data_IF_658184551306
#
_entry.id   IF_658184551306
#
_cell.length_a   1.000
_cell.length_b   1.000
_cell.length_c   1.000
_cell.angle_alpha   90.00
_cell.angle_beta   90.00
_cell.angle_gamma   90.00
#
_symmetry.space_group_name_H-M   'P 1'
#
loop_
_entity.id
_entity.type
_entity.pdbx_description
1 polymer ?
#
# COMPACT_ATOMS: atom_id res chain seq x y z
N UNK A 1 -1.18 21.87 -33.21
CA UNK A 1 -0.47 21.08 -32.46
C UNK A 1 -0.93 19.65 -32.46
N UNK A 2 -0.74 18.36 -33.53
CA UNK A 2 -1.43 17.23 -32.84
C UNK A 2 -0.52 16.32 -32.20
N UNK A 3 -1.33 15.70 -30.89
CA UNK A 3 -0.45 14.86 -29.75
C UNK A 3 0.43 14.18 -30.50
N UNK A 4 1.49 13.84 -29.86
CA UNK A 4 2.59 13.19 -29.97
C UNK A 4 2.07 11.35 -30.41
N UNK A 5 2.70 10.81 -31.39
CA UNK A 5 1.70 9.38 -31.86
C UNK A 5 2.05 8.51 -30.85
N UNK A 6 0.72 7.46 -30.54
CA UNK A 6 -0.06 6.61 -29.80
C UNK A 6 1.35 5.82 -29.44
N UNK A 7 1.90 5.65 -27.81
CA UNK A 7 2.69 5.16 -27.20
C UNK A 7 4.32 5.68 -27.47
N UNK A 8 4.30 6.64 -28.04
CA UNK A 8 5.12 7.77 -28.35
C UNK A 8 5.75 7.97 -26.82
N UNK A 9 4.78 8.42 -25.80
CA UNK A 9 5.34 8.50 -23.93
C UNK A 9 4.93 7.33 -23.13
N UNK A 10 5.84 6.78 -23.35
CA UNK A 10 6.36 5.22 -22.57
C UNK A 10 5.99 5.27 -21.62
N UNK A 11 4.72 5.74 -20.40
CA UNK A 11 4.18 5.85 -19.42
C UNK A 11 3.94 4.01 -19.33
N UNK A 12 5.30 4.17 -18.48
CA UNK A 12 5.12 2.32 -17.74
C UNK A 12 4.24 2.52 -16.35
N UNK A 13 3.36 1.60 -16.32
CA UNK A 13 2.58 1.22 -15.14
C UNK A 13 3.58 0.86 -14.06
N UNK A 14 3.12 1.19 -12.42
CA UNK A 14 3.83 0.49 -11.71
C UNK A 14 3.06 -0.76 -10.72
N UNK A 15 3.86 -1.83 -10.21
CA UNK A 15 3.35 -2.64 -9.31
C UNK A 15 2.09 -2.04 -8.60
N UNK A 16 0.83 -2.85 -8.68
CA UNK A 16 -0.55 -2.36 -8.26
C UNK A 16 -0.70 -0.70 -7.85
N UNK A 17 -0.32 -0.13 -9.26
CA UNK A 17 -0.74 1.31 -8.79
C UNK A 17 -2.17 1.31 -9.81
N UNK A 18 -3.17 2.49 -8.97
CA UNK A 18 -4.15 2.99 -9.10
C UNK A 18 -4.60 3.01 -10.93
N UNK A 19 -5.94 2.67 -11.17
CA UNK A 19 -6.05 2.85 -12.80
C UNK A 19 -6.55 4.31 -13.10
N UNK A 20 -6.75 5.25 -12.31
CA UNK A 20 -6.79 6.53 -12.33
C UNK A 20 -5.71 7.42 -12.01
N UNK A 21 -4.64 6.83 -11.60
CA UNK A 21 -3.43 6.93 -10.97
C UNK A 21 -2.50 7.14 -12.53
N UNK A 22 -2.38 6.15 -12.67
CA UNK A 22 -2.08 5.32 -13.94
C UNK A 22 -2.22 6.58 -15.38
N UNK A 23 -3.93 6.76 -15.76
CA UNK A 23 -4.68 7.11 -16.33
C UNK A 23 -3.96 9.02 -16.37
N UNK A 24 -3.99 9.44 -15.23
CA UNK A 24 -3.84 10.95 -14.67
C UNK A 24 -2.24 11.06 -15.31
N UNK A 25 -1.35 9.94 -14.81
CA UNK A 25 0.26 10.01 -15.37
C UNK A 25 0.38 10.04 -16.75
N UNK A 26 -0.66 9.00 -17.23
CA UNK A 26 -0.29 8.53 -18.66
C UNK A 26 -1.47 10.14 -19.48
N UNK A 27 -2.05 10.94 -19.03
CA UNK A 27 -2.92 11.75 -19.57
C UNK A 27 -1.89 13.07 -19.55
N UNK A 28 -1.36 13.25 -18.21
CA UNK A 28 -0.32 14.34 -17.67
C UNK A 28 1.57 14.32 -18.94
N UNK A 29 1.43 13.39 -19.88
CA UNK A 29 2.61 12.87 -20.18
C UNK A 29 2.17 13.76 -21.70
N UNK A 30 0.55 13.58 -21.95
CA UNK A 30 0.22 13.71 -23.26
C UNK A 30 -0.14 15.44 -23.47
N UNK A 31 -0.08 15.73 -21.96
CA UNK A 31 -0.15 17.42 -21.42
C UNK A 31 -1.87 17.15 -22.10
N UNK A 32 -2.36 15.96 -21.50
CA UNK A 32 -4.08 15.85 -21.93
C UNK A 32 -4.52 15.70 -20.13
N UNK A 33 -5.91 16.38 -19.93
CA UNK A 33 -6.93 15.88 -18.88
C UNK A 33 -7.44 14.28 -19.07
N UNK A 34 -7.39 13.64 -18.03
CA UNK A 34 -7.84 12.20 -17.92
C UNK A 34 -8.85 12.15 -18.74
N UNK A 35 -9.72 12.49 -18.92
CA UNK A 35 -11.23 12.96 -19.82
C UNK A 35 -11.08 12.69 -21.16
N UNK A 36 -10.49 14.29 -21.39
CA UNK A 36 -9.84 14.20 -22.83
C UNK A 36 -9.15 12.61 -23.18
N UNK A 37 -8.22 12.33 -22.47
CA UNK A 37 -7.65 10.74 -22.71
C UNK A 37 -8.45 9.81 -23.52
N UNK A 38 -9.64 9.59 -22.28
CA UNK A 38 -10.64 8.93 -22.63
C UNK A 38 -11.62 9.11 -23.91
N UNK A 39 -12.32 10.28 -23.93
CA UNK A 39 -12.82 10.96 -25.05
C UNK A 39 -11.88 10.54 -26.53
N UNK A 40 -9.98 10.95 -26.73
CA UNK A 40 -9.79 10.76 -27.52
C UNK A 40 -9.38 9.68 -28.05
N UNK A 41 -9.63 8.13 -26.98
CA UNK A 41 -9.50 6.75 -27.05
C UNK A 41 -11.38 6.00 -27.41
N UNK A 42 -12.22 7.16 -27.63
CA UNK A 42 -13.65 6.73 -27.72
C UNK A 42 -13.87 6.03 -26.85
N UNK A 43 -13.22 6.15 -25.23
CA UNK A 43 -14.02 5.31 -24.37
C UNK A 43 -14.79 6.28 -23.60
N UNK A 44 -16.09 5.81 -23.63
CA UNK A 44 -17.47 6.84 -22.59
C UNK A 44 -17.18 6.64 -21.07
N UNK A 45 -16.07 7.68 -20.38
CA UNK A 45 -16.58 7.59 -18.89
C UNK A 45 -18.27 7.87 -18.27
N UNK A 46 -18.29 7.38 -17.07
CA UNK A 46 -19.34 7.41 -16.71
C UNK A 46 -18.75 7.83 -15.42
N UNK A 47 -19.57 8.67 -13.74
CA UNK A 47 -19.15 9.12 -12.78
C UNK A 47 -18.28 10.06 -12.70
N UNK A 48 -18.07 10.77 -11.78
CA UNK A 48 -17.84 11.99 -10.94
C UNK A 48 -16.15 11.39 -11.09
N UNK A 49 -15.14 12.06 -11.59
CA UNK A 49 -13.82 12.10 -11.49
C UNK A 49 -13.54 12.99 -9.85
N UNK A 50 -12.06 12.46 -9.66
CA UNK A 50 -11.67 13.00 -8.12
C UNK A 50 -9.93 12.85 -8.35
N UNK A 51 -9.47 13.06 -6.96
CA UNK A 51 -8.05 12.78 -7.00
C UNK A 51 -7.97 11.99 -7.25
N UNK A 52 -6.66 11.22 -8.00
CA UNK A 52 -6.53 9.99 -8.01
C UNK A 52 -5.96 9.52 -6.79
N UNK A 53 -6.17 9.54 -5.68
CA UNK A 53 -6.17 8.56 -4.17
C UNK A 53 -8.04 8.49 -3.90
N UNK A 54 -8.48 9.49 -4.21
CA UNK A 54 -10.05 9.20 -3.39
C UNK A 54 -11.04 8.77 -4.69
N UNK A 55 -10.61 8.35 -5.89
CA UNK A 55 -11.41 7.30 -6.74
C UNK A 55 -10.25 6.40 -7.59
N UNK A 56 -11.74 5.44 -7.75
CA UNK A 56 -10.96 4.26 -8.69
C UNK A 56 -11.90 4.79 -10.23
N UNK A 57 -11.32 3.83 -10.93
CA UNK A 57 -11.57 3.52 -12.45
C UNK A 57 -11.53 2.38 -12.93
N UNK A 58 -13.10 1.91 -13.35
CA UNK A 58 -13.01 0.46 -13.57
C UNK A 58 -13.25 0.55 -15.25
N UNK A 59 -12.58 0.14 -15.72
CA UNK A 59 -12.66 -0.09 -17.21
C UNK A 59 -13.45 -1.67 -17.89
N UNK A 60 -14.10 -1.21 -18.79
CA UNK A 60 -14.52 -2.53 -20.08
C UNK A 60 -13.60 -3.08 -20.71
N UNK A 61 -13.61 -4.04 -20.77
CA UNK A 61 -12.89 -5.11 -21.54
C UNK A 61 -12.56 -4.31 -22.90
N UNK A 62 -13.48 -4.17 -23.48
CA UNK A 62 -13.33 -2.90 -24.52
C UNK A 62 -12.37 -2.15 -24.41
N UNK A 63 -12.23 -0.88 -23.21
CA UNK A 63 -11.61 0.46 -22.84
C UNK A 63 -10.76 -0.13 -22.46
N UNK A 64 -10.00 -1.15 -22.32
CA UNK A 64 -8.68 -1.76 -21.24
C UNK A 64 -8.10 -2.37 -22.81
N UNK A 65 -8.46 -2.76 -23.97
CA UNK A 65 -8.22 -2.99 -25.31
C UNK A 65 -7.27 -2.19 -25.93
N UNK A 66 -8.56 -0.95 -25.85
CA UNK A 66 -8.01 0.53 -26.26
C UNK A 66 -6.41 1.06 -25.48
N UNK A 67 -6.99 1.10 -24.81
CA UNK A 67 -5.83 1.35 -23.75
C UNK A 67 -4.19 0.83 -23.87
N UNK A 68 -4.54 -0.46 -23.95
CA UNK A 68 -3.61 -1.08 -24.11
C UNK A 68 -2.80 -0.98 -25.74
N UNK A 69 -3.73 -0.74 -26.69
CA UNK A 69 -3.15 -0.42 -28.31
C UNK A 69 -2.76 0.89 -28.38
N UNK A 70 -3.02 1.83 -27.53
CA UNK A 70 -2.56 3.13 -27.15
C UNK A 70 -1.37 3.07 -26.88
N UNK A 71 -1.52 2.37 -25.38
CA UNK A 71 0.03 2.69 -24.69
C UNK A 71 0.96 1.80 -25.19
N UNK A 72 0.77 0.65 -26.08
CA UNK A 72 1.48 -0.44 -26.55
C UNK A 72 1.90 -1.56 -25.45
N UNK A 73 1.51 -1.02 -24.49
CA UNK A 73 1.52 -2.19 -23.18
C UNK A 73 0.87 -3.68 -23.25
N UNK A 74 1.72 -4.65 -23.45
CA UNK A 74 0.28 -5.76 -23.65
C UNK A 74 -0.85 -5.77 -22.46
N UNK A 75 -2.36 -6.42 -22.65
CA UNK A 75 -3.03 -6.07 -21.49
C UNK A 75 -2.85 -7.19 -20.73
N UNK A 76 -1.92 -8.26 -20.71
CA UNK A 76 -1.45 -8.84 -19.62
C UNK A 76 -0.53 -7.91 -18.83
N UNK A 77 -0.05 -7.12 -19.33
CA UNK A 77 1.38 -6.55 -18.16
C UNK A 77 0.20 -5.46 -17.34
N UNK A 78 -0.92 -4.41 -18.06
CA UNK A 78 -1.88 -3.83 -18.22
C UNK A 78 -2.46 -4.23 -16.70
N UNK A 79 -3.00 -5.40 -16.47
CA UNK A 79 -3.93 -6.25 -16.09
C UNK A 79 -3.29 -6.54 -14.42
N UNK A 80 -1.61 -6.79 -14.93
CA UNK A 80 -0.66 -7.60 -13.83
C UNK A 80 -0.25 -6.11 -12.99
N UNK A 81 -0.43 -5.16 -13.52
CA UNK A 81 0.75 -3.84 -12.65
C UNK A 81 -1.04 -3.13 -12.61
N UNK A 82 -1.82 -2.89 -12.87
CA UNK A 82 -3.22 -2.02 -12.17
C UNK A 82 -4.02 -2.68 -11.35
N UNK A 83 -3.95 -2.42 -10.05
CA UNK A 83 -4.79 -3.05 -8.95
C UNK A 83 -6.49 -3.65 -9.63
N UNK A 84 -6.56 -5.22 -10.07
CA UNK A 84 -7.86 -5.22 -10.24
C UNK A 84 -8.68 -5.68 -8.66
N UNK A 85 -9.47 -4.19 -8.79
CA UNK A 85 -10.40 -4.90 -8.24
C UNK A 85 -11.66 -5.13 -8.66
N UNK A 86 -12.08 -6.00 -8.73
CA UNK A 86 -13.53 -6.54 -9.87
C UNK A 86 -14.32 -5.89 -10.60
N UNK A 87 -14.47 -5.51 -11.63
CA UNK A 87 -15.23 -3.80 -11.98
C UNK A 87 -16.91 -4.54 -11.55
N UNK A 88 -17.50 -3.77 -11.18
CA UNK A 88 -18.92 -4.13 -11.01
C UNK A 88 -19.36 -5.16 -12.28
N UNK A 89 -20.29 -5.76 -12.77
CA UNK A 89 -20.42 -6.64 -13.18
C UNK A 89 -21.25 -6.04 -14.39
N UNK A 90 -21.76 -4.87 -14.55
CA UNK A 90 -22.38 -3.87 -15.15
C UNK A 90 -21.07 -3.40 -15.90
N UNK A 91 -19.83 -2.86 -15.96
CA UNK A 91 -19.31 -2.46 -16.66
C UNK A 91 -18.02 -3.36 -17.11
N UNK A 92 -18.39 -5.26 -16.39
CA UNK A 92 -17.30 -6.45 -17.05
C UNK A 92 -17.63 -6.59 -18.01
N UNK A 93 -18.83 -6.73 -18.32
CA UNK A 93 -19.76 -7.65 -19.27
C UNK A 93 -19.84 -6.65 -20.11
N UNK A 94 -19.88 -5.35 -20.67
CA UNK A 94 -20.20 -4.30 -21.78
C UNK A 94 -19.42 -4.75 -23.07
N UNK A 95 -19.75 -4.51 -24.01
CA UNK A 95 -19.16 -5.05 -25.40
C UNK A 95 -18.63 -3.33 -25.48
N UNK A 96 -19.11 -2.27 -25.37
CA UNK A 96 -18.94 -0.90 -25.32
C UNK A 96 -17.84 -0.17 -24.59
N UNK A 97 -16.97 0.45 -25.49
CA UNK A 97 -15.85 0.89 -24.20
C UNK A 97 -16.04 1.94 -23.67
N UNK A 98 -16.13 1.40 -22.19
CA UNK A 98 -16.76 2.28 -21.08
C UNK A 98 -15.31 2.57 -19.72
N UNK A 99 -15.94 2.94 -19.05
CA UNK A 99 -14.77 3.55 -17.88
C UNK A 99 -15.58 4.07 -16.69
N UNK A 100 -15.85 3.98 -15.98
CA UNK A 100 -16.29 4.38 -14.53
C UNK A 100 -15.47 4.67 -13.54
N UNK A 101 -15.41 6.10 -13.38
CA UNK A 101 -14.95 6.75 -12.19
C UNK A 101 -15.96 6.62 -10.87
N UNK A 102 -15.14 5.60 -9.62
CA UNK A 102 -15.86 5.09 -8.69
C UNK A 102 -15.24 5.94 -7.09
N UNK A 103 -16.06 6.72 -5.96
CA UNK A 103 -15.34 7.18 -4.65
C UNK A 103 -14.44 5.58 -4.03
N UNK A 104 -13.25 6.04 -3.09
CA UNK A 104 -13.36 5.57 -2.78
C UNK A 104 -13.21 5.60 -1.22
N UNK A 105 -13.76 5.09 -0.59
CA UNK A 105 -13.72 5.10 1.34
C UNK A 105 -12.03 5.08 1.77
N UNK A 106 -12.14 6.15 2.74
CA UNK A 106 -10.97 6.08 2.92
C UNK A 106 -10.11 5.17 3.63
N UNK A 107 -10.99 4.22 4.19
CA UNK A 107 -10.24 3.12 4.56
C UNK A 107 -9.27 2.01 3.49
N UNK A 108 -9.51 2.66 2.41
CA UNK A 108 -9.12 1.48 1.17
C UNK A 108 -8.58 2.42 0.49
N UNK A 109 -8.02 3.53 0.31
CA UNK A 109 -7.47 4.54 -0.51
C UNK A 109 -6.14 4.15 -0.57
N UNK A 110 -5.40 4.16 -2.00
CA UNK A 110 -4.45 3.97 -1.89
C UNK A 110 -3.54 4.81 -1.29
N UNK A 111 -1.75 4.19 -0.93
CA UNK A 111 -0.79 5.20 -0.81
C UNK A 111 0.24 5.51 -1.67
N UNK A 112 1.24 6.95 -1.69
CA UNK A 112 1.27 7.68 -2.58
C UNK A 112 2.82 6.53 -2.81
N UNK A 113 2.96 6.16 -3.99
CA UNK A 113 4.10 5.51 -4.21
C UNK A 113 5.42 6.54 -4.22
N UNK A 114 6.99 5.93 -4.32
CA UNK A 114 8.23 6.38 -3.96
C UNK A 114 8.29 7.71 -5.79
N UNK A 115 7.99 8.81 -5.20
CA UNK A 115 8.33 9.79 -6.38
C UNK A 115 9.42 9.40 -7.57
N UNK A 116 10.70 8.82 -6.85
CA UNK A 116 11.42 8.84 -8.01
C UNK A 116 11.83 7.71 -8.62
N UNK A 117 10.88 6.42 -8.50
CA UNK A 117 10.64 5.32 -9.27
C UNK A 117 9.71 5.89 -10.54
N UNK A 118 9.00 6.34 -10.63
CA UNK A 118 8.09 7.24 -12.08
C UNK A 118 9.57 7.51 -12.36
N UNK A 119 9.61 8.56 -12.07
CA UNK A 119 10.99 9.49 -13.08
C UNK A 119 12.16 8.75 -13.31
N UNK A 120 12.60 7.46 -12.95
CA UNK A 120 13.58 7.25 -14.00
C UNK A 120 13.03 6.39 -14.60
N UNK A 121 12.01 6.36 -15.10
CA UNK A 121 11.29 5.74 -16.19
C UNK A 121 11.17 6.47 -17.58
N UNK A 122 11.86 6.97 -18.69
CA UNK A 122 11.51 7.63 -20.04
C UNK A 122 10.01 7.63 -20.35
N UNK A 123 9.38 8.51 -20.70
CA UNK A 123 9.70 9.93 -21.02
C UNK A 123 10.52 10.83 -19.62
N UNK A 124 11.06 11.93 -19.67
CA UNK A 124 11.09 12.72 -19.02
C UNK A 124 10.00 13.69 -18.44
N UNK A 125 9.32 14.93 -17.96
CA UNK A 125 8.08 15.45 -17.88
C UNK A 125 7.05 14.77 -17.66
N UNK A 126 6.46 14.39 -16.51
CA UNK A 126 5.05 14.68 -15.83
C UNK A 126 4.79 13.90 -14.52
N UNK A 127 4.47 14.86 -13.53
CA UNK A 127 4.39 14.64 -12.04
C UNK A 127 2.97 14.74 -11.50
N UNK A 128 1.88 13.44 -11.61
CA UNK A 128 1.73 12.85 -10.73
C UNK A 128 2.34 11.72 -9.55
N UNK A 129 2.45 12.04 -8.28
CA UNK A 129 2.35 11.48 -7.56
C UNK A 129 1.94 9.99 -7.99
N UNK A 130 2.23 8.87 -8.28
CA UNK A 130 1.45 7.23 -8.74
C UNK A 130 1.41 7.13 -7.03
N UNK A 131 -0.20 6.54 -7.38
CA UNK A 131 -1.20 5.74 -6.09
C UNK A 131 -0.67 4.70 -6.46
N UNK A 132 -0.59 3.79 -4.96
CA UNK A 132 -0.41 1.85 -5.22
C UNK A 132 -1.44 1.61 -4.16
N UNK A 133 -2.25 0.60 -3.96
CA UNK A 133 -2.78 -0.09 -3.11
C UNK A 133 -1.40 -0.87 -2.29
N UNK A 134 -1.62 -0.84 -0.93
CA UNK A 134 -0.72 -1.70 -0.65
C UNK A 134 -1.22 -3.46 -0.67
N UNK A 135 0.15 -4.35 -0.44
CA UNK A 135 -0.68 -5.40 -0.45
C UNK A 135 -2.01 -6.32 0.10
N UNK A 136 -2.67 -6.41 -0.52
CA UNK A 136 -3.80 -6.90 0.46
C UNK A 136 -3.24 -7.69 1.14
N UNK A 137 -3.85 -7.36 2.63
CA UNK A 137 -3.04 -8.20 3.56
C UNK A 137 -1.37 -8.20 3.54
N UNK A 138 -1.23 -6.66 4.18
CA UNK A 138 0.08 -6.43 5.04
C UNK A 138 -0.33 -5.07 5.89
N UNK A 139 0.61 -4.96 6.34
CA UNK A 139 0.13 -3.55 7.33
C UNK A 139 0.34 -2.39 6.53
N UNK A 140 -0.86 -1.48 6.51
CA UNK A 140 -0.90 -0.93 5.59
C UNK A 140 0.50 0.79 5.42
N UNK A 141 1.29 0.10 4.64
CA UNK A 141 2.81 0.88 4.57
C UNK A 141 3.51 -0.31 3.52
N UNK A 142 4.07 1.38 2.33
CA UNK A 142 4.37 1.26 1.48
C UNK A 142 5.71 1.28 1.70
N UNK A 143 7.05 0.60 1.14
CA UNK A 143 8.47 1.02 2.00
C UNK A 143 9.01 0.79 0.32
N UNK A 144 10.36 1.96 -0.54
CA UNK A 144 10.42 1.65 -1.33
C UNK A 144 11.90 1.60 -0.90
N UNK A 145 12.75 0.07 -0.95
CA UNK A 145 13.95 0.22 0.15
C UNK A 145 15.33 0.61 -1.27
N UNK A 146 14.90 0.90 -2.32
CA UNK A 146 15.21 1.59 -3.27
C UNK A 146 15.77 3.14 -3.00
N UNK A 147 14.82 3.65 -2.82
CA UNK A 147 14.99 5.25 -2.61
C UNK A 147 14.62 5.71 -0.95
N UNK A 148 15.17 4.83 -0.38
CA UNK A 148 14.22 4.79 1.33
C UNK A 148 12.96 5.74 1.58
N UNK A 149 12.37 5.48 0.38
CA UNK A 149 11.12 6.02 0.88
C UNK A 149 9.81 5.63 1.37
N UNK A 150 9.10 6.00 2.16
CA UNK A 150 7.63 5.22 2.62
C UNK A 150 6.63 5.62 3.02
N UNK A 151 5.30 5.43 2.97
CA UNK A 151 3.83 5.90 3.11
C UNK A 151 3.34 4.77 3.76
N UNK A 152 2.34 5.38 4.81
CA UNK A 152 1.39 4.38 5.80
C UNK A 152 0.12 5.43 6.03
N UNK A 153 0.03 6.41 5.41
CA UNK A 153 -1.18 7.00 5.92
C UNK A 153 -1.42 7.27 4.30
N UNK A 154 -3.30 7.32 4.15
CA UNK A 154 -3.20 8.26 2.81
C UNK A 154 -3.76 9.50 2.52
N UNK A 155 -3.90 9.82 3.89
CA UNK A 155 -4.14 11.58 3.92
C UNK A 155 -2.86 12.31 3.64
N UNK A 156 -1.64 11.56 3.52
CA UNK A 156 -0.52 12.08 3.48
C UNK A 156 -0.28 12.09 1.40
N UNK A 157 0.15 13.31 1.41
CA UNK A 157 0.44 13.01 -0.25
C UNK A 157 1.74 13.04 -0.78
N UNK A 158 2.53 12.94 -0.01
CA UNK A 158 4.12 12.90 0.42
C UNK A 158 4.55 11.80 0.82
N UNK A 159 5.53 11.38 -0.12
CA UNK A 159 6.22 9.98 1.01
C UNK A 159 7.36 10.29 1.50
N UNK A 160 7.46 9.74 3.01
CA UNK A 160 8.18 9.98 3.80
C UNK A 160 9.63 9.29 3.73
N UNK A 161 10.71 10.75 3.52
CA UNK A 161 11.93 9.77 3.91
C UNK A 161 12.45 8.77 5.20
N UNK A 162 12.87 7.67 4.55
CA UNK A 162 13.15 6.94 5.82
C UNK A 162 14.33 6.62 5.90
N UNK A 163 15.35 7.10 5.35
CA UNK A 163 17.03 7.05 5.70
C UNK A 163 17.43 6.88 7.29
N UNK A 164 16.61 8.00 7.75
CA UNK A 164 16.97 7.79 9.40
C UNK A 164 17.00 6.39 9.84
N UNK A 165 15.67 5.28 9.32
CA UNK A 165 15.71 4.32 9.50
C UNK A 165 15.52 3.09 8.82
N UNK A 166 17.03 2.22 9.03
CA UNK A 166 17.48 1.82 7.70
C UNK A 166 16.45 -0.08 7.86
N UNK A 167 16.07 0.14 9.54
CA UNK A 167 15.78 -1.34 9.85
C UNK A 167 14.52 -1.24 9.26
N UNK A 168 13.54 -0.41 8.61
CA UNK A 168 12.45 -0.15 8.04
C UNK A 168 12.28 -0.85 6.30
N UNK A 169 13.60 -1.05 6.14
CA UNK A 169 13.58 -1.31 4.52
C UNK A 169 14.13 -2.61 4.71
N UNK A 170 15.29 -3.10 6.22
CA UNK A 170 15.63 -4.09 6.00
C UNK A 170 14.60 -4.75 6.49
N UNK A 171 13.40 -4.65 7.15
CA UNK A 171 12.26 -6.31 7.47
C UNK A 171 11.46 -6.20 5.96
N UNK A 172 11.57 -5.09 5.21
CA UNK A 172 10.77 -4.85 3.78
C UNK A 172 11.62 -6.03 3.29
N UNK A 173 12.53 -6.44 3.47
CA UNK A 173 13.42 -7.25 2.11
C UNK A 173 13.87 -8.68 2.93
N UNK A 174 13.72 -8.95 4.63
CA UNK A 174 13.72 -10.11 4.93
C UNK A 174 12.27 -10.92 5.22
N UNK A 175 11.01 -9.86 4.95
CA UNK A 175 10.06 -10.74 4.37
C UNK A 175 10.00 -10.95 3.12
N UNK A 176 10.72 -12.06 2.77
CA UNK A 176 10.54 -12.70 1.21
C UNK A 176 9.27 -13.78 1.19
N UNK A 177 8.29 -13.90 1.77
CA UNK A 177 7.16 -14.22 1.41
C UNK A 177 5.97 -13.51 1.84
N UNK A 178 5.05 -13.21 0.83
CA UNK A 178 3.97 -12.74 0.97
C UNK A 178 3.07 -13.23 2.33
N UNK A 179 2.70 -12.43 3.23
CA UNK A 179 2.02 -12.59 4.40
C UNK A 179 0.81 -13.38 3.81
N UNK A 180 0.13 -14.60 4.85
CA UNK A 180 -0.86 -15.02 4.79
C UNK A 180 -1.95 -14.42 5.57
N UNK A 181 -3.32 -14.35 4.96
CA UNK A 181 -4.42 -13.70 5.89
C UNK A 181 -5.03 -14.00 7.05
N UNK A 182 -4.07 -15.61 7.82
CA UNK A 182 -4.35 -15.17 9.18
C UNK A 182 -2.83 -14.59 9.47
N UNK A 183 -1.65 -13.66 8.99
CA UNK A 183 -0.16 -12.98 9.38
C UNK A 183 -0.91 -11.65 10.12
N UNK A 184 -1.83 -11.42 9.39
CA UNK A 184 -2.66 -10.20 8.73
C UNK A 184 -3.43 -10.09 9.37
N UNK A 185 -4.27 -10.74 10.14
CA UNK A 185 -5.11 -10.32 11.27
C UNK A 185 -4.30 -9.93 12.70
N UNK A 186 -3.54 -11.17 12.03
CA UNK A 186 -2.04 -11.08 13.97
C UNK A 186 -1.66 -9.09 13.76
N UNK A 187 -0.86 -9.02 12.65
CA UNK A 187 -0.82 -7.65 12.61
C UNK A 187 -1.42 -6.64 12.76
N UNK A 188 -2.57 -6.76 12.64
CA UNK A 188 -4.02 -5.94 13.04
C UNK A 188 -4.03 -5.84 14.82
N UNK A 189 -4.37 -6.96 15.19
CA UNK A 189 -4.54 -7.20 16.53
C UNK A 189 -3.70 -7.16 17.48
N UNK A 190 -2.51 -6.88 17.14
CA UNK A 190 -0.97 -6.62 17.28
C UNK A 190 -1.22 -5.07 17.91
N UNK A 191 -1.17 -4.46 16.61
CA UNK A 191 -1.19 -2.88 16.49
C UNK A 191 -2.44 -2.56 17.41
N UNK A 192 -3.52 -2.91 17.55
CA UNK A 192 -4.48 -2.82 18.52
C UNK A 192 -4.26 -2.85 20.07
N UNK A 193 -3.61 -4.07 20.39
CA UNK A 193 -3.14 -4.47 21.27
C UNK A 193 -2.15 -4.00 22.32
N UNK A 194 -0.98 -2.96 20.78
CA UNK A 194 -0.17 -2.34 21.22
C UNK A 194 -0.47 -1.29 21.91
N UNK A 195 -1.38 -0.12 21.01
CA UNK A 195 -1.94 1.00 21.71
C UNK A 195 -2.68 0.96 22.99
N UNK A 196 -2.75 0.13 23.27
CA UNK A 196 -3.64 0.48 24.19
C UNK A 196 -2.77 -0.50 26.20
N UNK A 197 -1.56 -0.76 25.57
CA UNK A 197 -0.59 -1.07 26.61
C UNK A 197 0.83 -0.74 26.78
N UNK A 198 1.12 0.29 26.26
CA UNK A 198 2.57 0.85 26.21
C UNK A 198 3.35 1.18 27.58
N UNK A 199 4.37 0.95 28.19
CA UNK A 199 5.74 0.86 28.45
C UNK A 199 7.37 0.86 27.75
N UNK A 200 7.12 -0.16 27.22
CA UNK A 200 8.32 -0.66 27.34
C UNK A 200 9.08 -0.03 25.73
N UNK A 201 8.11 -0.42 24.76
CA UNK A 201 8.03 -0.16 23.16
C UNK A 201 8.43 1.27 23.04
N UNK A 202 7.89 2.04 23.59
CA UNK A 202 7.30 3.57 24.10
C UNK A 202 8.55 4.14 23.71
N UNK A 203 9.36 3.83 24.34
CA UNK A 203 10.94 4.34 23.65
C UNK A 203 11.29 4.58 22.18
N UNK A 204 11.48 2.95 22.24
CA UNK A 204 12.32 2.64 20.84
C UNK A 204 11.42 3.95 19.86
N UNK A 205 9.52 3.32 19.66
CA UNK A 205 8.93 3.91 18.98
C UNK A 205 8.83 5.69 19.17
N UNK A 206 8.95 6.07 19.74
CA UNK A 206 9.30 7.82 20.19
C UNK A 206 10.53 7.96 19.81
N UNK A 207 11.60 7.39 19.85
CA UNK A 207 13.13 7.73 18.92
C UNK A 207 12.52 7.46 17.12
N UNK A 208 11.78 6.42 17.09
CA UNK A 208 11.71 6.44 15.73
C UNK A 208 10.63 7.54 15.75
N UNK A 209 9.82 7.97 16.31
CA UNK A 209 8.71 9.10 15.27
C UNK A 209 8.88 10.42 15.57
N UNK A 210 10.05 10.66 16.23
CA UNK A 210 11.58 11.46 16.29
C UNK A 210 12.54 12.14 14.99
N UNK A 211 12.67 10.63 15.10
CA UNK A 211 13.73 10.48 13.31
C UNK A 211 12.81 11.01 12.43
N UNK A 212 12.02 10.07 12.16
CA UNK A 212 11.21 10.00 11.19
C UNK A 212 10.40 12.27 11.37
N UNK A 213 10.02 12.66 11.89
CA UNK A 213 9.62 14.14 12.34
C UNK A 213 10.46 15.04 11.42
N UNK A 214 12.05 15.17 11.87
CA UNK A 214 13.04 15.71 12.21
C UNK A 214 13.23 15.36 10.37
N UNK A 215 13.20 14.45 10.07
CA UNK A 215 13.53 14.29 8.83
C UNK A 215 12.45 14.17 7.65
N UNK A 216 11.30 15.00 8.12
CA UNK A 216 10.01 15.13 7.12
C UNK A 216 9.54 16.46 7.44
N UNK A 217 9.80 17.84 8.11
CA UNK A 217 9.48 18.92 8.13
C UNK A 217 7.67 19.23 8.04
N UNK A 218 7.45 18.15 6.76
CA UNK A 218 5.92 18.76 6.59
C UNK A 218 5.26 17.65 7.22
N UNK A 219 5.82 16.73 7.80
CA UNK A 219 4.38 15.81 9.07
C UNK A 219 4.22 16.81 9.78
N UNK A 220 4.57 18.13 10.42
CA UNK A 220 4.09 19.21 11.63
C UNK A 220 2.99 19.68 11.01
N UNK A 221 2.71 20.27 9.57
CA UNK A 221 1.92 21.23 9.34
C UNK A 221 0.92 20.06 8.57
N UNK A 222 0.65 18.80 8.72
CA UNK A 222 -0.17 17.57 8.45
C UNK A 222 -1.66 17.50 8.64
N UNK A 223 -2.45 16.88 7.82
CA UNK A 223 -4.03 16.96 8.25
C UNK A 223 -3.81 16.11 9.32
N UNK A 224 -2.50 15.04 9.91
CA UNK A 224 -3.27 14.38 10.93
C UNK A 224 -1.73 14.71 12.09
N UNK A 225 -1.58 13.99 13.13
CA UNK A 225 -0.33 14.78 14.27
C UNK A 225 0.58 13.82 13.57
N UNK A 226 1.68 13.81 13.74
CA UNK A 226 3.00 12.80 13.01
C UNK A 226 2.94 11.58 13.89
N UNK A 227 2.18 11.30 14.95
CA UNK A 227 1.88 10.04 15.78
C UNK A 227 1.01 9.16 15.34
N UNK A 228 0.08 9.56 14.36
CA UNK A 228 -1.06 9.01 13.78
C UNK A 228 -0.60 8.57 12.03
N UNK A 229 0.03 9.51 11.72
CA UNK A 229 0.61 9.01 10.36
C UNK A 229 1.73 8.33 10.10
N UNK A 230 2.53 7.85 11.25
CA UNK A 230 3.80 7.23 11.05
C UNK A 230 3.45 5.96 11.99
N UNK A 231 2.10 5.78 12.51
CA UNK A 231 1.99 4.65 13.44
C UNK A 231 2.20 3.04 12.59
N UNK A 232 2.06 3.16 11.37
CA UNK A 232 2.08 1.96 10.41
C UNK A 232 3.97 1.46 10.39
N UNK A 233 4.24 2.77 10.12
CA UNK A 233 5.97 3.10 9.86
C UNK A 233 6.85 2.66 11.63
N UNK A 234 6.54 3.21 12.12
CA UNK A 234 7.52 3.22 13.45
C UNK A 234 7.12 1.67 14.07
N UNK A 235 6.06 0.98 13.78
CA UNK A 235 5.54 -0.32 14.52
C UNK A 235 5.77 -1.39 13.42
N UNK A 236 6.14 -1.29 11.95
CA UNK A 236 6.45 -1.91 11.07
C UNK A 236 7.26 -3.01 11.23
N UNK A 237 8.79 -2.95 11.45
CA UNK A 237 9.60 -4.41 11.71
C UNK A 237 8.76 -5.22 13.12
N UNK A 238 8.59 -4.63 14.22
CA UNK A 238 7.89 -5.34 15.21
C UNK A 238 6.96 -6.41 14.54
N UNK A 239 5.94 -5.69 13.83
CA UNK A 239 4.73 -6.24 13.45
C UNK A 239 4.94 -7.11 12.20
N UNK A 240 6.06 -6.93 11.04
CA UNK A 240 6.20 -7.88 10.14
C UNK A 240 6.69 -9.22 10.78
N UNK A 241 7.72 -9.01 11.86
CA UNK A 241 8.44 -10.06 12.25
C UNK A 241 7.66 -11.35 13.39
N UNK A 242 6.92 -10.23 13.84
CA UNK A 242 5.53 -11.01 14.82
C UNK A 242 4.66 -12.15 14.05
N UNK A 243 4.51 -11.10 12.73
CA UNK A 243 3.43 -11.61 12.09
C UNK A 243 3.97 -13.28 11.06
N UNK A 244 4.94 -12.68 10.76
CA UNK A 244 5.91 -13.66 10.18
C UNK A 244 5.88 -15.19 11.06
N UNK A 245 6.51 -14.72 12.29
CA UNK A 245 6.59 -16.03 12.94
C UNK A 245 5.28 -16.28 13.51
N UNK A 246 4.42 -15.90 13.67
CA UNK A 246 3.05 -16.27 14.23
C UNK A 246 2.62 -17.27 13.01
N UNK A 247 2.51 -17.00 11.72
CA UNK A 247 2.25 -17.67 10.52
C UNK A 247 3.50 -19.19 10.69
N UNK A 248 4.57 -19.45 11.21
CA UNK A 248 5.32 -20.27 11.08
C UNK A 248 4.56 -21.35 12.31
N UNK A 249 3.70 -21.05 12.89
CA UNK A 249 3.11 -21.60 14.14
C UNK A 249 2.76 -23.28 13.84
N UNK A 250 3.33 -24.24 14.00
CA UNK A 250 2.11 -25.20 13.03
C UNK A 250 0.69 -25.40 13.83
N UNK A 251 -0.04 -26.00 12.66
CA UNK A 251 -1.63 -25.52 13.36
C UNK A 251 -2.22 -26.38 14.49
N UNK A 252 -2.53 -25.85 15.58
CA UNK A 252 -2.88 -25.94 16.58
C UNK A 252 -3.05 -27.35 17.51
N UNK A 253 -3.52 -28.86 16.81
CA UNK A 253 -3.31 -29.99 16.77
C UNK A 253 -2.17 -30.90 17.75
N UNK A 254 -1.57 -29.70 18.16
CA UNK A 254 -0.08 -30.34 18.66
C UNK A 254 1.12 -29.35 19.83
N UNK A 255 -0.15 -28.21 19.89
CA UNK A 255 0.75 -27.50 20.58
C UNK A 255 -0.10 -27.20 22.25
N UNK A 256 0.23 -27.65 23.31
CA UNK A 256 -0.77 -26.83 24.75
C UNK A 256 -0.47 -25.50 25.07
N UNK A 257 -1.31 -25.04 26.10
CA UNK A 257 -1.01 -24.01 26.47
C UNK A 257 0.39 -23.28 26.65
N UNK A 258 1.05 -24.16 27.57
CA UNK A 258 2.06 -24.21 28.21
C UNK A 258 3.25 -24.12 26.92
N UNK A 259 3.48 -24.76 25.54
CA UNK A 259 3.99 -24.56 24.48
C UNK A 259 3.87 -23.52 24.22
N UNK A 260 2.77 -23.01 23.89
CA UNK A 260 2.58 -21.49 23.40
C UNK A 260 2.95 -20.49 24.13
N UNK A 261 3.13 -20.52 25.30
CA UNK A 261 3.72 -19.75 26.67
C UNK A 261 4.85 -19.31 25.98
N UNK A 262 5.90 -20.51 26.05
CA UNK A 262 7.25 -20.61 26.04
C UNK A 262 7.71 -20.40 24.78
N UNK A 263 6.97 -20.28 23.38
CA UNK A 263 7.25 -20.22 22.22
C UNK A 263 6.71 -18.54 22.15
N UNK A 264 5.95 -18.05 22.68
CA UNK A 264 5.57 -16.66 22.75
C UNK A 264 6.88 -15.56 23.53
N UNK A 265 6.98 -16.39 24.65
CA UNK A 265 8.25 -15.74 25.53
C UNK A 265 9.28 -16.17 25.24
N UNK A 266 9.76 -17.07 24.41
CA UNK A 266 11.05 -17.17 23.02
C UNK A 266 11.49 -15.87 22.19
N UNK A 267 9.90 -15.41 21.87
CA UNK A 267 9.77 -14.68 20.61
C UNK A 267 9.51 -13.27 20.99
N UNK A 268 9.65 -12.96 22.17
CA UNK A 268 9.33 -12.15 22.95
C UNK A 268 10.90 -11.72 23.53
N UNK A 269 11.49 -12.35 23.85
CA UNK A 269 13.45 -12.64 24.37
C UNK A 269 13.96 -12.17 22.91
N UNK A 270 14.00 -13.01 21.98
CA UNK A 270 14.40 -12.45 20.59
C UNK A 270 14.09 -11.20 19.73
N UNK A 271 13.20 -10.64 19.98
CA UNK A 271 12.87 -9.70 19.66
C UNK A 271 13.00 -8.26 20.47
N UNK A 272 13.77 -8.19 21.77
CA UNK A 272 13.26 -7.48 22.43
C UNK A 272 11.97 -6.98 23.05
N UNK A 273 10.69 -8.11 23.18
CA UNK A 273 9.66 -7.22 23.49
C UNK A 273 9.27 -7.67 24.70
N UNK A 274 9.42 -7.27 25.92
CA UNK A 274 9.65 -7.21 27.02
C UNK A 274 7.97 -7.40 27.42
N UNK A 275 7.17 -8.87 27.27
CA UNK A 275 5.67 -8.61 27.96
C UNK A 275 4.54 -9.09 26.33
N UNK A 276 5.61 -9.77 25.23
CA UNK A 276 4.60 -10.19 24.39
C UNK A 276 3.69 -11.24 24.97
N UNK A 277 3.88 -12.00 25.97
CA UNK A 277 3.42 -12.99 26.96
C UNK A 277 1.88 -12.36 27.12
N UNK A 278 1.18 -12.79 26.69
CA UNK A 278 -0.33 -12.06 27.35
C UNK A 278 -0.61 -12.88 28.28
N UNK A 279 -1.83 -11.91 28.86
CA UNK A 279 -2.73 -11.98 30.37
C UNK A 279 -3.91 -13.04 29.25
N UNK A 280 -4.27 -14.11 30.34
CA UNK A 280 -5.57 -14.88 29.89
C UNK A 280 -6.40 -14.28 28.97
N UNK A 281 -6.55 -13.10 29.39
CA UNK A 281 -7.76 -12.12 29.04
C UNK A 281 -7.36 -11.31 27.45
N UNK A 282 -6.37 -11.75 27.12
CA UNK A 282 -5.77 -10.98 26.21
C UNK A 282 -6.24 -11.45 24.65
N UNK A 283 -6.51 -10.34 23.86
CA UNK A 283 -6.88 -10.57 22.42
C UNK A 283 -6.00 -11.02 22.10
N UNK A 284 -4.79 -11.29 21.94
CA UNK A 284 -3.95 -12.37 21.42
C UNK A 284 -3.95 -13.59 21.76
N UNK A 285 -4.43 -14.05 23.39
CA UNK A 285 -4.40 -15.55 23.41
C UNK A 285 -5.76 -15.87 22.90
N UNK A 286 -7.18 -14.74 23.00
CA UNK A 286 -8.43 -15.53 22.66
C UNK A 286 -8.10 -15.76 21.10
N UNK A 287 -7.36 -15.21 20.18
CA UNK A 287 -6.91 -14.85 18.78
C UNK A 287 -6.15 -16.54 18.56
N UNK A 288 -5.01 -16.45 19.52
CA UNK A 288 -4.80 -18.17 19.77
C UNK A 288 -5.36 -19.39 19.96
N UNK A 289 -6.66 -19.13 20.41
CA UNK A 289 -7.31 -20.61 20.55
C UNK A 289 -8.85 -19.97 20.37
N UNK A 290 -8.90 -19.07 19.51
CA UNK A 290 -9.75 -19.52 18.31
C UNK A 290 -9.48 -19.65 16.45
N UNK A 291 -8.16 -19.65 15.92
CA UNK A 291 -7.36 -19.57 14.88
C UNK A 291 -8.02 -21.47 14.22
#
# INVERSE_FOLDING_TARGET
>A
MWPSPPGALRVRPLPRETAASYLTRLAAAYHLSPIHLLDGLHITATGTPAAPHATELHYSCEAARRLAAFTRIPPAHLDRALTRRPPPAAIATTHTATARWQPLAPAVQPLPACTTCPLRRPPHHTTPTAWIHPAPGLPRAMICPRHQQASSDPRQRIPLNIRTLPELAHARLTARRPPTTPSLSWATTITTRWYDHHQHLHNRWRTRLHQLATANPHLTHGPASPALTCRNLITYPETLTLATALDRLPLRSLLTHTQQAAFLHHLASRLHLPRLAPADHDVLWQRLTTR
#
